data_IF_352662601863
#
_entry.id   IF_352662601863
#
_cell.length_a   1.000
_cell.length_b   1.000
_cell.length_c   1.000
_cell.angle_alpha   90.00
_cell.angle_beta   90.00
_cell.angle_gamma   90.00
#
_symmetry.space_group_name_H-M   'P 1'
#
loop_
_entity.id
_entity.type
_entity.pdbx_description
1 polymer ?
#
# COMPACT_ATOMS: atom_id res chain seq x y z
N UNK A 1 -36.93 -82.95 28.36
CA UNK A 1 -35.51 -82.44 28.09
C UNK A 1 -34.22 -82.38 27.15
N UNK A 2 -34.83 -81.34 26.04
CA UNK A 2 -34.02 -81.63 24.65
C UNK A 2 -33.23 -79.69 24.86
N UNK A 3 -32.02 -79.82 24.83
CA UNK A 3 -31.40 -78.96 25.00
C UNK A 3 -31.33 -78.39 23.36
N UNK A 4 -31.38 -76.91 23.38
CA UNK A 4 -31.04 -76.12 22.21
C UNK A 4 -29.89 -75.65 22.36
N UNK A 5 -29.13 -75.71 21.26
CA UNK A 5 -27.54 -75.33 20.78
C UNK A 5 -28.04 -74.08 20.20
N UNK A 6 -27.40 -73.07 20.87
CA UNK A 6 -27.52 -71.29 19.83
C UNK A 6 -26.21 -71.41 19.53
N UNK A 7 -26.70 -71.20 18.11
CA UNK A 7 -25.12 -71.07 17.62
C UNK A 7 -24.91 -69.50 17.70
N UNK A 8 -24.05 -69.02 18.19
CA UNK A 8 -23.81 -67.54 18.69
C UNK A 8 -22.97 -67.35 17.16
N UNK A 9 -23.43 -67.06 15.83
CA UNK A 9 -22.11 -66.71 14.48
C UNK A 9 -22.19 -64.60 15.23
N UNK A 10 -20.60 -64.62 15.85
CA UNK A 10 -20.25 -63.56 15.78
C UNK A 10 -19.82 -62.81 14.70
N UNK A 11 -20.78 -61.86 13.75
CA UNK A 11 -20.69 -60.94 12.83
C UNK A 11 -19.47 -59.94 13.10
N UNK A 12 -18.35 -60.04 13.55
CA UNK A 12 -17.13 -59.04 13.33
C UNK A 12 -17.21 -57.65 12.10
N UNK A 13 -18.25 -57.22 12.32
CA UNK A 13 -17.91 -56.35 11.40
C UNK A 13 -16.75 -55.44 11.51
N UNK A 14 -15.71 -55.71 10.76
CA UNK A 14 -14.66 -54.82 10.45
C UNK A 14 -14.91 -53.44 9.85
N UNK A 15 -15.10 -52.45 11.22
CA UNK A 15 -14.97 -51.24 10.97
C UNK A 15 -13.80 -50.59 10.18
N UNK A 16 -13.11 -50.62 8.78
CA UNK A 16 -12.07 -50.40 8.25
C UNK A 16 -12.52 -48.75 8.22
N UNK A 17 -11.82 -47.89 9.37
CA UNK A 17 -11.69 -46.73 9.30
C UNK A 17 -10.86 -46.62 7.97
N UNK A 18 -11.55 -46.08 6.86
CA UNK A 18 -10.55 -45.85 5.45
C UNK A 18 -10.23 -44.40 6.09
N UNK A 19 -8.51 -44.50 6.68
CA UNK A 19 -7.90 -43.03 7.04
C UNK A 19 -8.22 -42.37 5.94
N UNK A 20 -8.50 -41.11 5.72
CA UNK A 20 -8.66 -40.18 4.69
C UNK A 20 -7.64 -39.87 4.49
N UNK A 21 -7.07 -40.19 3.13
CA UNK A 21 -5.83 -40.14 2.66
C UNK A 21 -5.45 -38.54 2.62
N UNK A 22 -4.39 -38.24 3.12
CA UNK A 22 -3.49 -37.10 3.32
C UNK A 22 -3.50 -36.85 1.60
N UNK A 23 -4.06 -36.51 0.38
CA UNK A 23 -3.89 -36.02 -1.03
C UNK A 23 -2.35 -34.72 -0.69
N UNK A 24 -2.57 -34.38 0.55
CA UNK A 24 -0.89 -33.39 0.04
C UNK A 24 1.00 -34.38 0.52
N UNK A 25 0.28 -35.65 0.99
CA UNK A 25 1.44 -35.96 2.32
C UNK A 25 3.01 -35.93 1.09
N UNK A 26 3.38 -35.72 0.22
CA UNK A 26 3.90 -36.20 -0.99
C UNK A 26 4.65 -34.90 -1.08
N UNK A 27 3.91 -33.78 -1.08
CA UNK A 27 4.26 -32.33 -1.17
C UNK A 27 4.61 -32.10 -0.51
N UNK A 28 4.03 -32.48 1.77
CA UNK A 28 4.25 -32.09 2.80
C UNK A 28 5.95 -32.98 3.65
N UNK A 29 5.52 -33.77 3.12
CA UNK A 29 7.05 -34.96 3.28
C UNK A 29 8.14 -34.49 2.90
N UNK A 30 8.17 -33.75 1.27
CA UNK A 30 9.10 -33.27 0.71
C UNK A 30 9.59 -31.83 1.62
N UNK A 31 8.83 -31.10 1.47
CA UNK A 31 8.48 -29.66 2.46
C UNK A 31 9.65 -29.85 3.25
N UNK A 32 9.11 -30.78 4.52
CA UNK A 32 9.54 -31.41 5.65
C UNK A 32 11.40 -31.52 6.25
N UNK A 33 11.80 -31.92 4.60
CA UNK A 33 13.43 -32.39 3.78
C UNK A 33 14.01 -30.79 4.01
N UNK A 34 13.19 -29.65 3.57
CA UNK A 34 14.17 -28.30 3.53
C UNK A 34 15.41 -28.01 3.98
N UNK A 35 16.09 -28.15 3.17
CA UNK A 35 17.48 -27.42 3.86
C UNK A 35 17.78 -26.27 4.70
N UNK A 36 18.24 -26.21 5.75
CA UNK A 36 18.27 -24.95 6.57
C UNK A 36 18.54 -23.89 6.02
N UNK A 37 19.46 -23.89 5.16
CA UNK A 37 19.86 -22.86 4.33
C UNK A 37 18.95 -22.41 3.15
N UNK A 38 18.03 -23.25 2.77
CA UNK A 38 16.97 -22.63 2.00
C UNK A 38 15.63 -21.83 2.63
N UNK A 39 15.54 -22.37 4.14
CA UNK A 39 14.81 -22.53 4.83
C UNK A 39 14.79 -20.67 5.54
N UNK A 40 16.08 -19.72 5.08
CA UNK A 40 16.92 -18.86 5.93
C UNK A 40 16.29 -17.71 5.30
N UNK A 41 15.61 -17.91 3.93
CA UNK A 41 15.21 -16.46 2.85
C UNK A 41 14.23 -16.45 2.24
N UNK A 42 13.34 -15.69 2.14
CA UNK A 42 12.08 -15.95 1.26
C UNK A 42 12.25 -16.17 -0.01
N UNK A 43 13.72 -15.67 -0.56
CA UNK A 43 13.87 -15.87 -2.07
C UNK A 43 14.56 -17.73 -2.02
N UNK A 44 15.20 -18.05 -1.52
CA UNK A 44 15.79 -19.14 -1.27
C UNK A 44 14.71 -20.13 -1.01
N UNK A 45 13.20 -19.86 -0.16
CA UNK A 45 12.26 -21.17 0.00
C UNK A 45 12.13 -20.89 -1.28
N UNK A 46 11.23 -19.65 -2.39
CA UNK A 46 10.60 -19.61 -3.28
C UNK A 46 11.45 -20.37 -4.26
N UNK A 47 13.00 -20.31 -4.11
CA UNK A 47 13.95 -21.52 -5.39
C UNK A 47 13.42 -22.97 -4.91
N UNK A 48 13.99 -23.25 -4.08
CA UNK A 48 13.79 -24.61 -3.49
C UNK A 48 12.45 -25.14 -3.30
N UNK A 49 11.47 -24.34 -3.42
CA UNK A 49 10.00 -24.66 -3.99
C UNK A 49 9.51 -24.89 -5.69
N UNK A 50 9.88 -24.00 -5.88
CA UNK A 50 10.08 -23.92 -7.79
C UNK A 50 10.83 -24.95 -8.50
N UNK A 51 11.88 -25.04 -7.72
CA UNK A 51 12.99 -26.25 -8.37
C UNK A 51 12.50 -27.56 -8.03
N UNK A 52 11.55 -27.85 -6.94
CA UNK A 52 11.00 -29.57 -6.49
C UNK A 52 9.17 -29.52 -6.60
N UNK A 53 8.78 -28.44 -7.61
CA UNK A 53 7.33 -28.70 -7.87
C UNK A 53 6.99 -27.52 -9.23
N UNK A 54 6.19 -28.76 -9.81
CA UNK A 54 6.13 -28.13 -11.27
C UNK A 54 4.18 -26.91 -11.72
N UNK A 55 3.57 -27.56 -11.07
CA UNK A 55 2.27 -27.01 -11.36
C UNK A 55 2.05 -25.50 -9.69
N UNK A 56 1.63 -24.42 -10.26
CA UNK A 56 0.87 -23.92 -8.85
C UNK A 56 0.71 -23.95 -8.05
N UNK A 57 -0.41 -25.16 -8.24
CA UNK A 57 -0.97 -26.27 -6.87
C UNK A 57 -0.10 -26.74 -6.22
N UNK A 58 0.80 -27.29 -6.77
CA UNK A 58 2.27 -28.03 -5.54
C UNK A 58 2.76 -26.76 -5.13
N UNK A 59 3.31 -25.90 -6.01
CA UNK A 59 4.09 -24.64 -5.46
C UNK A 59 3.23 -24.20 -4.05
N UNK A 60 1.80 -23.37 -4.48
CA UNK A 60 1.52 -23.00 -3.09
C UNK A 60 0.95 -24.15 -2.19
N UNK A 61 0.53 -24.90 -2.71
CA UNK A 61 0.59 -26.26 -1.35
C UNK A 61 2.01 -26.14 -0.46
N UNK A 62 2.87 -26.11 -1.06
CA UNK A 62 4.77 -26.12 -0.38
C UNK A 62 4.32 -24.79 0.54
N UNK A 63 3.99 -23.88 -0.24
CA UNK A 63 4.09 -22.91 0.33
C UNK A 63 3.01 -22.38 1.59
N UNK A 64 2.13 -22.95 1.81
CA UNK A 64 1.44 -22.86 2.70
C UNK A 64 1.48 -24.22 3.72
N UNK A 65 1.82 -25.22 3.60
CA UNK A 65 2.59 -26.20 4.40
C UNK A 65 3.76 -25.21 5.08
N UNK A 66 4.54 -24.85 4.46
CA UNK A 66 5.91 -24.68 5.08
C UNK A 66 5.48 -23.20 5.87
N UNK A 67 4.56 -22.81 5.54
CA UNK A 67 4.31 -21.00 7.12
C UNK A 67 3.71 -21.94 7.77
N UNK A 68 2.32 -22.80 7.67
CA UNK A 68 1.78 -23.18 8.90
C UNK A 68 2.70 -24.33 9.80
N UNK A 69 3.68 -25.02 8.84
CA UNK A 69 4.31 -26.21 9.90
C UNK A 69 5.66 -25.32 10.31
N UNK A 70 5.86 -24.62 9.68
CA UNK A 70 7.40 -23.95 10.47
C UNK A 70 7.43 -22.41 11.39
N UNK A 71 6.42 -21.69 11.20
CA UNK A 71 6.25 -20.54 12.27
C UNK A 71 5.54 -20.80 12.92
N UNK A 72 5.33 -20.75 14.13
CA UNK A 72 4.87 -20.51 15.52
C UNK A 72 3.87 -19.19 16.22
N UNK A 73 3.26 -19.35 16.52
CA UNK A 73 2.16 -17.99 17.02
C UNK A 73 2.57 -17.48 18.23
N UNK A 74 2.93 -15.87 17.99
CA UNK A 74 3.73 -15.11 18.81
C UNK A 74 2.65 -14.56 19.88
N UNK A 75 2.87 -14.97 21.43
CA UNK A 75 1.19 -14.82 21.79
C UNK A 75 2.19 -12.91 22.55
N UNK A 76 3.40 -13.03 22.96
CA UNK A 76 3.86 -11.80 23.44
C UNK A 76 3.73 -10.87 22.59
N UNK A 77 4.12 -11.02 21.36
CA UNK A 77 3.98 -10.25 20.14
C UNK A 77 2.23 -9.58 19.68
N UNK A 78 1.23 -10.88 20.25
CA UNK A 78 -0.22 -10.32 19.39
C UNK A 78 -0.38 -9.38 21.09
N UNK A 79 0.18 -9.67 22.34
CA UNK A 79 -0.53 -9.36 23.68
C UNK A 79 0.39 -6.81 23.36
N UNK A 80 1.59 -7.21 23.09
CA UNK A 80 2.70 -5.95 22.52
C UNK A 80 2.79 -5.82 21.13
N UNK A 81 1.66 -5.26 20.24
CA UNK A 81 1.92 -5.35 18.63
C UNK A 81 2.78 -4.07 18.64
N UNK A 82 4.01 -4.33 17.45
CA UNK A 82 4.87 -3.33 17.47
C UNK A 82 4.09 -2.41 16.16
N UNK A 83 3.39 -1.80 16.42
CA UNK A 83 2.47 -0.47 15.08
C UNK A 83 3.84 0.24 14.21
N UNK A 84 4.97 0.21 14.56
CA UNK A 84 6.41 1.25 13.52
C UNK A 84 7.08 -0.26 12.27
N UNK A 85 6.43 -1.52 12.87
CA UNK A 85 6.93 -2.77 11.82
C UNK A 85 6.86 -2.38 10.57
N UNK A 86 8.01 -2.31 9.76
CA UNK A 86 7.53 -2.77 8.10
C UNK A 86 7.09 -4.28 7.50
N UNK A 87 6.87 -4.29 6.73
CA UNK A 87 6.65 -5.36 6.26
C UNK A 87 8.03 -6.49 5.92
N UNK A 88 9.20 -5.74 5.20
CA UNK A 88 10.48 -6.20 5.74
C UNK A 88 10.57 -6.66 6.89
N UNK A 89 10.45 -5.86 7.87
CA UNK A 89 10.78 -6.31 9.45
C UNK A 89 10.05 -7.31 9.75
N UNK A 90 8.69 -7.82 9.42
CA UNK A 90 7.86 -9.00 9.41
C UNK A 90 7.77 -10.17 9.04
N UNK A 91 8.67 -10.00 7.52
CA UNK A 91 9.55 -11.63 6.81
C UNK A 91 10.72 -11.53 7.85
N UNK A 92 11.66 -10.83 7.86
CA UNK A 92 12.82 -11.19 8.51
C UNK A 92 13.10 -11.44 10.42
N UNK A 93 11.78 -11.12 10.96
CA UNK A 93 11.46 -11.58 11.98
C UNK A 93 10.82 -12.91 11.89
N UNK A 94 10.47 -13.72 11.08
CA UNK A 94 9.91 -14.74 10.83
C UNK A 94 10.78 -15.44 10.66
N UNK A 95 11.84 -14.88 9.22
CA UNK A 95 12.57 -16.04 9.01
C UNK A 95 14.19 -16.06 10.23
N UNK A 96 14.30 -15.26 10.71
CA UNK A 96 15.26 -15.11 12.29
C UNK A 96 14.55 -16.15 13.17
N UNK A 97 13.76 -15.88 13.49
CA UNK A 97 12.68 -16.20 15.04
C UNK A 97 12.14 -17.96 14.67
N UNK A 98 11.23 -17.93 13.75
CA UNK A 98 10.25 -18.67 13.07
C UNK A 98 8.90 -18.60 13.80
N UNK A 99 8.54 -17.22 14.67
CA UNK A 99 7.52 -16.56 15.23
C UNK A 99 6.80 -15.46 14.55
N UNK A 100 5.76 -15.66 15.12
CA UNK A 100 5.12 -13.91 14.11
C UNK A 100 3.20 -13.99 14.54
N UNK A 101 2.65 -12.80 14.22
CA UNK A 101 1.15 -12.98 14.61
C UNK A 101 0.84 -13.00 12.92
N UNK A 102 -0.78 -12.85 13.12
CA UNK A 102 -1.29 -12.94 11.38
C UNK A 102 -0.58 -12.38 10.67
N UNK A 103 -0.21 -11.37 10.70
CA UNK A 103 0.44 -10.53 9.68
C UNK A 103 2.02 -10.99 9.36
N UNK A 104 2.17 -11.45 10.18
CA UNK A 104 3.92 -11.89 9.77
C UNK A 104 3.80 -12.94 8.68
N UNK A 105 2.46 -13.85 9.49
CA UNK A 105 2.54 -15.50 8.44
C UNK A 105 1.88 -14.85 7.20
N UNK A 106 1.17 -13.45 6.90
CA UNK A 106 0.54 -13.37 5.50
C UNK A 106 1.91 -12.84 4.79
N UNK A 107 2.64 -12.03 5.22
CA UNK A 107 3.76 -11.37 4.68
C UNK A 107 4.71 -12.25 4.14
N UNK A 108 4.66 -12.78 4.82
CA UNK A 108 5.57 -14.53 4.05
C UNK A 108 5.09 -15.13 3.01
N UNK A 109 3.66 -15.29 3.59
CA UNK A 109 3.30 -16.54 2.27
C UNK A 109 3.14 -15.60 1.24
N UNK A 110 3.12 -13.93 1.19
CA UNK A 110 2.60 -13.36 -0.12
C UNK A 110 4.05 -13.19 -0.60
N UNK A 111 5.04 -12.82 0.00
CA UNK A 111 6.22 -12.43 -0.96
C UNK A 111 7.12 -13.67 -1.28
N UNK A 112 6.98 -14.70 -0.56
CA UNK A 112 7.23 -16.31 -1.03
C UNK A 112 6.27 -16.28 -2.61
N UNK A 113 5.20 -16.42 -2.50
CA UNK A 113 3.69 -16.46 -3.65
C UNK A 113 4.64 -16.12 -5.00
N UNK A 114 4.45 -14.53 -4.28
CA UNK A 114 4.97 -13.23 -5.65
C UNK A 114 6.40 -13.91 -6.14
N UNK A 115 7.01 -14.43 -5.50
CA UNK A 115 8.75 -14.43 -6.18
C UNK A 115 8.72 -15.57 -7.13
N UNK A 116 7.67 -16.99 -6.94
CA UNK A 116 7.28 -17.59 -7.67
C UNK A 116 7.12 -17.93 -8.88
N UNK A 117 6.54 -16.27 -8.46
CA UNK A 117 5.76 -15.84 -9.94
C UNK A 117 3.94 -16.79 -10.12
N UNK A 118 3.50 -16.68 -8.68
CA UNK A 118 2.14 -16.77 -8.35
C UNK A 118 1.72 -15.59 -7.88
N UNK A 119 0.92 -15.04 -8.34
CA UNK A 119 0.43 -13.37 -7.85
C UNK A 119 -0.65 -13.85 -6.63
N UNK A 120 -0.02 -12.93 -5.75
CA UNK A 120 -1.01 -12.89 -3.70
C UNK A 120 -1.23 -11.48 -3.71
N UNK A 121 -1.66 -11.75 -2.71
CA UNK A 121 -2.43 -10.26 -2.13
C UNK A 121 -2.51 -10.61 -0.60
N UNK A 122 -1.90 -9.47 0.44
CA UNK A 122 -2.02 -9.80 1.89
C UNK A 122 -3.49 -8.61 2.38
N UNK A 123 -4.53 -9.82 2.82
CA UNK A 123 -6.04 -9.23 3.02
C UNK A 123 -5.91 -8.64 4.80
N UNK A 124 -6.64 -7.54 5.19
CA UNK A 124 -6.86 -6.99 6.35
C UNK A 124 -8.10 -7.12 6.68
N UNK A 125 -8.79 -7.72 7.62
CA UNK A 125 -9.78 -7.56 7.83
C UNK A 125 -10.18 -8.03 9.60
N UNK A 126 -11.07 -8.39 9.64
CA UNK A 126 -11.49 -9.01 11.03
C UNK A 126 -12.50 -10.59 10.82
N UNK A 127 -12.17 -11.51 12.03
CA UNK A 127 -12.61 -12.79 11.70
C UNK A 127 -13.95 -12.95 12.82
N UNK A 128 -14.78 -13.86 12.57
CA UNK A 128 -15.93 -14.08 13.55
C UNK A 128 -15.90 -15.99 13.52
N UNK A 129 -16.00 -16.16 14.96
CA UNK A 129 -16.11 -17.57 15.16
C UNK A 129 -17.40 -17.67 16.47
N UNK A 130 -18.46 -18.43 16.26
CA UNK A 130 -18.84 -18.84 17.24
C UNK A 130 -20.46 -17.71 16.61
N UNK A 131 -20.61 -17.27 16.09
CA UNK A 131 -21.29 -15.65 16.14
C UNK A 131 -20.99 -14.64 16.34
N UNK A 132 -19.73 -14.82 17.01
CA UNK A 132 -19.13 -13.46 17.70
C UNK A 132 -17.40 -12.74 16.79
N UNK A 133 -17.74 -11.24 16.47
CA UNK A 133 -16.23 -10.85 15.91
C UNK A 133 -15.12 -10.87 17.20
N UNK A 134 -14.14 -11.56 16.37
CA UNK A 134 -12.58 -11.23 17.29
C UNK A 134 -12.57 -10.15 17.72
N UNK A 135 -11.97 -9.69 19.11
CA UNK A 135 -11.30 -8.33 19.08
C UNK A 135 -10.18 -7.78 18.57
N UNK A 136 -9.30 -8.22 17.96
CA UNK A 136 -8.47 -7.60 16.76
C UNK A 136 -8.72 -8.53 15.17
N UNK A 137 -8.08 -7.25 14.68
CA UNK A 137 -8.31 -7.51 13.22
C UNK A 137 -7.31 -8.72 12.80
N UNK A 138 -7.65 -9.46 11.58
CA UNK A 138 -6.77 -10.89 11.07
C UNK A 138 -6.33 -10.17 9.49
N UNK A 139 -5.33 -10.93 9.76
CA UNK A 139 -4.98 -10.98 7.94
C UNK A 139 -3.94 -12.53 7.44
N UNK A 140 -4.73 -12.17 6.18
CA UNK A 140 -4.71 -13.64 5.62
C UNK A 140 -4.41 -13.47 3.78
N UNK A 141 -3.94 -14.07 3.19
CA UNK A 141 -3.95 -14.52 2.00
C UNK A 141 -4.83 -14.42 1.03
N UNK A 142 -4.82 -13.84 -0.23
CA UNK A 142 -5.67 -14.39 -1.29
C UNK A 142 -4.15 -14.79 -2.70
N UNK A 143 -4.38 -16.00 -3.31
CA UNK A 143 -3.63 -15.81 -4.47
C UNK A 143 -4.42 -16.30 -5.77
N UNK A 144 -3.70 -16.21 -7.09
CA UNK A 144 -4.44 -16.56 -8.16
C UNK A 144 -3.87 -17.80 -8.64
N UNK A 145 -4.42 -19.47 -8.99
CA UNK A 145 -4.26 -20.04 -9.47
C UNK A 145 -5.22 -20.58 -10.64
N UNK A 146 -4.44 -21.10 -11.56
CA UNK A 146 -4.86 -20.96 -12.99
C UNK A 146 -6.28 -20.43 -13.54
N UNK A 147 -5.68 -19.21 -13.14
CA UNK A 147 -6.38 -18.03 -13.49
C UNK A 147 -7.53 -17.53 -12.52
N UNK A 148 -7.84 -18.48 -11.13
CA UNK A 148 -8.92 -18.22 -9.85
C UNK A 148 -8.14 -17.61 -8.57
N UNK A 149 -9.38 -17.20 -8.42
CA UNK A 149 -8.55 -16.38 -6.52
C UNK A 149 -9.06 -17.77 -5.91
N UNK A 150 -8.26 -17.82 -5.14
CA UNK A 150 -8.47 -18.48 -3.99
C UNK A 150 -8.19 -18.04 -2.23
N UNK A 151 -8.48 -18.43 -1.48
CA UNK A 151 -8.19 -17.46 -0.25
C UNK A 151 -7.36 -18.44 0.69
N UNK A 152 -6.12 -18.27 1.75
CA UNK A 152 -5.40 -18.82 2.09
C UNK A 152 -5.50 -18.13 3.48
N UNK A 153 -5.65 -18.95 4.77
CA UNK A 153 -4.91 -18.29 6.22
C UNK A 153 -3.92 -19.30 6.56
N UNK A 154 -2.60 -18.81 6.73
CA UNK A 154 -1.53 -19.69 6.90
C UNK A 154 -1.76 -19.68 8.30
N UNK A 155 -2.40 -18.51 9.48
CA UNK A 155 -2.18 -19.09 10.57
C UNK A 155 -2.82 -19.55 11.32
N UNK A 156 -4.19 -19.37 11.05
CA UNK A 156 -5.20 -20.62 11.46
C UNK A 156 -4.95 -22.07 10.54
N UNK A 157 -4.28 -21.88 9.68
CA UNK A 157 -3.67 -23.27 9.06
C UNK A 157 -2.68 -23.88 9.55
N UNK A 158 -1.99 -23.03 10.70
CA UNK A 158 -1.30 -23.66 11.36
C UNK A 158 -1.24 -24.16 12.91
N UNK A 159 -2.60 -23.72 13.24
CA UNK A 159 -3.03 -23.65 14.43
C UNK A 159 -3.99 -23.13 15.41
N UNK A 160 -4.24 -22.99 16.45
CA UNK A 160 -5.14 -22.07 17.21
C UNK A 160 -3.97 -21.90 18.65
N UNK A 161 -4.88 -20.54 19.18
CA UNK A 161 -4.44 -20.61 20.51
C UNK A 161 -6.09 -20.81 21.41
N UNK A 162 -5.45 -21.50 22.36
CA UNK A 162 -6.18 -22.08 23.73
C UNK A 162 -5.99 -21.38 25.03
N UNK A 163 -6.22 -20.74 26.56
CA UNK A 163 -5.93 -20.07 27.43
C UNK A 163 -4.29 -19.88 27.20
N UNK A 164 -4.13 -18.79 26.48
CA UNK A 164 -2.81 -17.94 25.61
C UNK A 164 -1.56 -19.25 25.39
N UNK A 165 -2.06 -20.20 25.10
CA UNK A 165 -1.03 -21.33 24.81
C UNK A 165 -1.17 -21.11 22.92
N UNK A 166 -0.36 -21.80 22.09
CA UNK A 166 -0.52 -21.95 20.77
C UNK A 166 0.20 -23.24 21.15
N UNK A 167 -1.67 -24.04 19.99
CA UNK A 167 -1.03 -25.04 20.05
C UNK A 167 -1.25 -25.52 18.11
N UNK A 168 0.29 -25.80 18.18
CA UNK A 168 0.45 -26.34 16.57
C UNK A 168 -0.59 -27.54 15.98
N UNK A 169 -1.11 -27.00 14.93
CA UNK A 169 -2.31 -28.40 14.66
C UNK A 169 -2.46 -27.71 13.10
N UNK A 170 -2.00 -28.38 12.00
CA UNK A 170 -1.85 -28.14 10.63
C UNK A 170 -3.98 -28.29 10.46
N UNK A 171 -4.24 -27.52 9.85
CA UNK A 171 -5.84 -27.44 9.23
C UNK A 171 -5.53 -26.78 8.04
N UNK A 172 -6.08 -28.20 7.10
CA UNK A 172 -6.24 -27.89 5.69
C UNK A 172 -7.33 -27.04 5.12
N UNK A 173 -8.42 -26.74 5.95
CA UNK A 173 -9.54 -26.02 5.76
C UNK A 173 -9.50 -24.51 5.61
N UNK A 174 -8.25 -24.26 6.02
CA UNK A 174 -7.93 -22.85 5.27
C UNK A 174 -6.81 -22.87 4.26
N UNK A 175 -5.93 -23.75 3.96
CA UNK A 175 -5.76 -23.89 2.25
C UNK A 175 -7.06 -24.09 1.01
N UNK A 176 -6.46 -23.44 0.47
CA UNK A 176 -6.91 -22.59 -1.20
C UNK A 176 -8.84 -22.74 -1.19
N UNK A 177 -9.18 -22.02 0.12
CA UNK A 177 -10.16 -21.31 0.21
C UNK A 177 -11.31 -20.91 -0.86
N UNK A 178 -12.57 -21.48 -1.14
CA UNK A 178 -13.40 -20.28 -1.96
C UNK A 178 -13.68 -19.41 -1.30
N UNK A 179 -13.82 -17.90 -2.38
CA UNK A 179 -13.97 -16.79 -1.12
C UNK A 179 -15.80 -16.81 -0.97
N UNK A 180 -16.43 -17.32 -1.05
CA UNK A 180 -17.61 -17.43 -1.13
C UNK A 180 -18.02 -18.55 0.86
N UNK A 181 -16.91 -19.32 0.65
CA UNK A 181 -16.60 -19.62 1.96
C UNK A 181 -15.66 -19.81 3.08
N UNK A 182 -14.81 -18.92 2.59
CA UNK A 182 -14.19 -18.11 3.48
C UNK A 182 -14.86 -16.90 4.21
N UNK A 183 -15.44 -16.33 3.21
CA UNK A 183 -16.02 -14.54 3.94
C UNK A 183 -17.20 -15.73 4.69
N UNK A 184 -17.83 -16.31 5.54
CA UNK A 184 -18.44 -16.78 6.28
C UNK A 184 -17.85 -16.64 7.73
N UNK A 185 -16.47 -16.43 8.18
CA UNK A 185 -15.62 -16.17 8.92
C UNK A 185 -14.30 -15.37 8.80
N UNK A 186 -14.02 -14.95 7.54
CA UNK A 186 -13.41 -13.66 7.64
C UNK A 186 -13.74 -12.53 6.71
N UNK A 187 -13.72 -11.52 7.34
CA UNK A 187 -14.46 -9.96 6.50
C UNK A 187 -13.12 -8.98 6.35
N UNK A 188 -12.74 -8.98 4.83
CA UNK A 188 -12.34 -7.90 4.61
C UNK A 188 -12.79 -6.53 5.00
N UNK A 189 -11.68 -5.34 5.88
CA UNK A 189 -12.21 -4.41 5.71
C UNK A 189 -12.54 -3.57 4.42
N UNK A 190 -12.03 -3.63 3.44
CA UNK A 190 -12.23 -3.19 1.74
C UNK A 190 -12.87 -4.13 1.45
N UNK A 191 -13.97 -4.07 0.56
CA UNK A 191 -15.09 -5.08 -0.14
C UNK A 191 -14.29 -5.63 -1.40
N UNK A 192 -13.71 -5.25 -2.12
CA UNK A 192 -12.84 -5.46 -3.06
C UNK A 192 -12.03 -6.71 -3.15
N UNK A 193 -11.46 -6.81 -1.54
CA UNK A 193 -10.72 -8.05 -1.21
C UNK A 193 -11.83 -8.88 -0.62
N UNK A 194 -12.96 -9.02 -1.41
CA UNK A 194 -13.92 -10.08 -0.96
C UNK A 194 -13.89 -11.01 -1.88
N UNK A 195 -13.16 -10.91 -3.27
CA UNK A 195 -13.25 -11.48 -4.12
C UNK A 195 -14.59 -11.96 -4.52
N UNK A 196 -15.36 -11.46 -4.69
CA UNK A 196 -16.95 -11.76 -4.76
C UNK A 196 -17.65 -10.99 -5.84
N UNK A 197 -18.40 -11.28 -6.63
CA UNK A 197 -19.30 -10.83 -7.52
C UNK A 197 -19.82 -9.79 -7.11
N UNK A 198 -20.89 -9.87 -5.75
CA UNK A 198 -21.73 -9.73 -5.06
C UNK A 198 -21.05 -9.22 -3.46
N UNK A 199 -20.72 -8.07 -3.15
CA UNK A 199 -19.70 -7.96 -2.20
C UNK A 199 -20.75 -7.90 -1.16
N UNK A 200 -20.76 -8.77 0.26
CA UNK A 200 -21.54 -8.65 1.21
C UNK A 200 -21.06 -7.69 1.95
N UNK A 201 -21.97 -6.48 2.48
CA UNK A 201 -22.17 -5.44 3.11
C UNK A 201 -21.57 -5.43 5.12
N UNK A 202 -20.72 -5.38 6.15
CA UNK A 202 -20.43 -5.59 7.50
C UNK A 202 -22.09 -5.81 8.13
N UNK A 203 -23.58 -5.43 8.12
CA UNK A 203 -24.22 -5.79 8.25
C UNK A 203 -24.75 -7.23 7.67
N UNK A 204 -24.62 -7.72 6.29
CA UNK A 204 -24.67 -8.49 6.47
C UNK A 204 -24.32 -10.05 6.74
N UNK A 205 -22.66 -9.33 6.91
CA UNK A 205 -21.85 -10.58 7.49
C UNK A 205 -22.58 -10.51 8.73
N UNK A 206 -22.31 -9.74 10.07
CA UNK A 206 -22.48 -9.47 11.65
C UNK A 206 -23.97 -10.44 11.02
N UNK A 207 -25.01 -10.24 10.64
CA UNK A 207 -26.54 -10.95 11.08
C UNK A 207 -26.64 -12.43 10.04
N UNK A 208 -25.61 -12.53 9.05
CA UNK A 208 -25.19 -14.07 8.75
C UNK A 208 -26.84 -14.05 7.42
N UNK A 209 -27.14 -12.70 6.98
CA UNK A 209 -28.13 -12.85 6.50
C UNK A 209 -27.98 -12.17 5.00
N UNK A 210 -27.70 -13.10 3.89
CA UNK A 210 -27.36 -12.21 2.57
C UNK A 210 -28.74 -11.55 1.66
N UNK A 211 -28.66 -10.47 1.37
CA UNK A 211 -29.85 -9.59 0.56
C UNK A 211 -29.41 -10.57 -0.61
N UNK A 212 -30.71 -10.64 -1.38
CA UNK A 212 -30.94 -11.08 -2.67
C UNK A 212 -29.40 -10.24 -3.87
N UNK A 213 -29.48 -11.61 -4.48
CA UNK A 213 -28.32 -10.93 -5.67
C UNK A 213 -28.52 -9.84 -6.64
N UNK A 214 -29.86 -9.62 -6.92
CA UNK A 214 -30.66 -9.11 -7.98
C UNK A 214 -31.27 -7.67 -7.43
N UNK A 215 -30.96 -7.50 -5.69
CA UNK A 215 -30.96 -5.89 -5.47
C UNK A 215 -29.23 -5.47 -5.09
N UNK A 216 -28.45 -6.28 -5.76
CA UNK A 216 -27.59 -5.57 -5.35
C UNK A 216 -26.46 -5.56 -7.13
N UNK A 217 -25.83 -4.27 -6.69
CA UNK A 217 -24.82 -4.00 -8.48
C UNK A 217 -23.71 -4.96 -8.16
N UNK A 218 -23.59 -5.75 -9.32
CA UNK A 218 -22.42 -6.75 -9.52
C UNK A 218 -20.95 -6.13 -9.64
N UNK A 219 -20.17 -6.17 -9.03
CA UNK A 219 -18.77 -5.73 -9.04
C UNK A 219 -17.49 -6.69 -9.79
N UNK A 220 -16.86 -6.10 -11.00
CA UNK A 220 -16.05 -6.95 -11.09
C UNK A 220 -14.75 -6.91 -10.46
N UNK A 221 -14.43 -7.21 -9.85
CA UNK A 221 -13.64 -7.33 -8.59
C UNK A 221 -12.30 -7.39 -9.31
N UNK A 222 -11.88 -8.43 -10.06
CA UNK A 222 -10.72 -8.24 -10.97
C UNK A 222 -10.35 -6.99 -11.51
N UNK A 223 -11.24 -6.53 -12.35
CA UNK A 223 -10.95 -4.50 -12.94
C UNK A 223 -10.95 -3.71 -11.64
N UNK A 224 -11.40 -3.76 -10.67
CA UNK A 224 -11.29 -3.26 -9.77
C UNK A 224 -10.10 -3.06 -8.97
N UNK A 225 -9.75 -4.47 -8.70
CA UNK A 225 -8.41 -4.86 -8.08
C UNK A 225 -7.08 -4.12 -8.85
N UNK A 226 -7.00 -4.62 -10.23
CA UNK A 226 -6.16 -3.98 -11.03
C UNK A 226 -6.34 -2.75 -11.55
N UNK A 227 -7.21 -1.78 -11.30
CA UNK A 227 -7.45 0.22 -11.33
C UNK A 227 -6.69 0.22 -9.78
N UNK A 228 -7.24 -0.52 -8.66
CA UNK A 228 -6.74 0.21 -7.48
C UNK A 228 -5.30 -0.07 -7.16
N UNK A 229 -4.80 -0.90 -7.95
CA UNK A 229 -3.35 -1.48 -7.25
C UNK A 229 -2.58 0.03 -8.44
N UNK A 230 -3.00 -0.21 -9.90
CA UNK A 230 -2.54 1.32 -10.02
C UNK A 230 -1.99 2.70 -9.69
N UNK A 231 -3.24 2.65 -8.76
CA UNK A 231 -3.42 4.51 -7.87
C UNK A 231 -2.23 4.64 -7.46
N UNK A 232 -2.15 6.02 -6.86
CA UNK A 232 -1.32 6.66 -6.08
C UNK A 232 -1.18 5.75 -4.74
N UNK A 233 -0.42 6.16 -3.73
CA UNK A 233 -0.52 5.84 -2.40
C UNK A 233 -1.84 6.56 -1.96
N UNK A 234 -2.27 8.00 -1.96
CA UNK A 234 -2.90 9.10 -1.96
C UNK A 234 -4.43 8.28 -2.08
N UNK A 235 -4.09 8.10 -3.77
CA UNK A 235 -6.01 7.59 -3.89
C UNK A 235 -6.22 5.71 -3.75
N UNK A 236 -5.47 5.38 -2.81
CA UNK A 236 -5.56 3.50 -2.59
C UNK A 236 -6.36 3.91 -0.95
N UNK A 237 -5.80 5.09 -0.23
CA UNK A 237 -5.85 5.68 0.40
C UNK A 237 -7.66 5.98 0.93
N UNK A 238 -7.80 7.11 -0.03
CA UNK A 238 -9.11 7.60 -0.18
C UNK A 238 -10.11 6.56 -0.51
N UNK A 239 -9.83 6.08 -1.37
CA UNK A 239 -10.73 5.00 -2.44
C UNK A 239 -11.10 4.13 -1.21
N UNK A 240 -10.30 3.91 -0.75
CA UNK A 240 -10.18 2.26 0.14
C UNK A 240 -10.79 3.09 2.00
N UNK A 241 -10.52 4.12 1.40
CA UNK A 241 -11.60 4.81 3.18
C UNK A 241 -13.12 4.85 2.63
N UNK A 242 -13.66 5.52 1.63
CA UNK A 242 -14.92 5.24 0.70
C UNK A 242 -15.44 4.29 1.14
N UNK A 243 -14.65 3.29 0.37
CA UNK A 243 -15.41 1.69 0.36
C UNK A 243 -15.74 0.97 1.88
N UNK A 244 -14.51 1.35 2.20
CA UNK A 244 -14.99 0.70 3.88
C UNK A 244 -16.07 1.08 4.59
N UNK A 245 -16.51 2.97 4.45
CA UNK A 245 -17.32 3.60 4.85
C UNK A 245 -18.56 3.20 4.14
N UNK A 246 -18.42 2.80 2.84
CA UNK A 246 -19.71 2.33 2.03
C UNK A 246 -20.57 1.24 2.68
N UNK A 247 -19.38 0.34 3.28
CA UNK A 247 -19.95 -1.04 3.70
C UNK A 247 -20.42 -1.01 4.83
N UNK A 248 -20.59 -0.32 5.41
CA UNK A 248 -21.21 -0.17 7.23
C UNK A 248 -20.19 0.03 8.34
N UNK A 249 -19.87 1.17 9.12
CA UNK A 249 -19.12 1.24 10.20
C UNK A 249 -19.77 0.59 11.36
N UNK A 250 -20.16 -1.04 11.23
CA UNK A 250 -20.31 -1.23 12.50
C UNK A 250 -20.03 -2.18 13.43
N UNK A 251 -18.53 -1.60 13.82
CA UNK A 251 -17.99 -2.09 14.83
C UNK A 251 -16.36 -1.76 15.02
N UNK A 252 -15.98 -1.81 15.94
CA UNK A 252 -14.70 -0.35 16.56
C UNK A 252 -13.76 -0.74 15.26
N UNK A 253 -13.22 -2.24 14.92
CA UNK A 253 -12.13 -2.46 14.06
C UNK A 253 -12.37 -1.77 12.78
N UNK A 254 -12.95 -1.78 12.13
CA UNK A 254 -13.65 -1.21 10.90
C UNK A 254 -14.28 0.45 11.25
N UNK A 255 -13.73 1.06 12.55
CA UNK A 255 -13.82 2.58 12.78
C UNK A 255 -12.74 2.79 12.48
N UNK A 256 -11.38 2.01 13.06
CA UNK A 256 -10.26 2.10 13.49
C UNK A 256 -9.52 2.53 12.09
N UNK A 257 -9.89 1.15 10.90
CA UNK A 257 -9.22 1.20 9.76
C UNK A 257 -9.71 1.99 8.95
N UNK A 258 -10.94 2.76 9.33
CA UNK A 258 -11.21 3.68 8.39
C UNK A 258 -10.81 4.63 8.69
N UNK A 259 -10.85 5.36 10.10
CA UNK A 259 -9.83 6.27 10.31
C UNK A 259 -8.25 6.32 10.22
N UNK A 260 -7.85 5.23 10.33
CA UNK A 260 -6.58 5.21 9.72
C UNK A 260 -6.12 5.42 8.33
N UNK A 261 -7.38 5.26 7.43
CA UNK A 261 -6.85 5.09 5.86
C UNK A 261 -7.19 6.73 5.92
N UNK A 262 -8.66 7.54 6.08
CA UNK A 262 -8.29 9.02 6.15
C UNK A 262 -7.41 9.74 6.42
N UNK A 263 -6.58 8.96 7.96
CA UNK A 263 -5.18 9.84 8.24
C UNK A 263 -4.15 9.62 6.95
N UNK A 264 -3.95 8.57 6.95
CA UNK A 264 -3.07 8.11 5.51
C UNK A 264 -3.61 8.61 4.31
N UNK A 265 -4.33 8.99 3.59
CA UNK A 265 -4.85 10.01 2.48
C UNK A 265 -4.53 11.22 3.13
N UNK A 266 -5.04 11.69 4.12
CA UNK A 266 -4.12 13.03 4.92
C UNK A 266 -3.16 13.26 4.31
N UNK A 267 -1.79 12.27 5.22
CA UNK A 267 -0.58 12.30 5.18
C UNK A 267 -0.09 12.59 4.00
N UNK A 268 -0.49 11.27 2.86
CA UNK A 268 0.17 11.52 1.80
C UNK A 268 -0.33 12.52 0.80
N UNK A 269 -1.24 13.09 0.78
CA UNK A 269 -1.49 14.25 0.25
C UNK A 269 -0.44 15.35 0.74
N UNK A 270 -0.52 15.49 2.04
CA UNK A 270 0.54 16.73 2.23
C UNK A 270 2.10 16.17 2.02
N UNK A 271 2.52 15.31 2.11
CA UNK A 271 3.66 15.43 1.67
C UNK A 271 3.94 15.53 0.02
N UNK A 272 3.08 15.06 -1.01
CA UNK A 272 2.86 15.42 -2.09
C UNK A 272 2.64 16.70 -2.40
N UNK A 273 2.23 17.71 -1.53
CA UNK A 273 2.52 19.32 -1.70
C UNK A 273 3.55 19.42 -1.14
N UNK A 274 3.72 18.88 -0.37
CA UNK A 274 5.56 19.27 0.52
C UNK A 274 6.50 19.39 -0.97
N UNK A 275 6.37 18.22 -1.41
CA UNK A 275 7.33 17.57 -2.78
C UNK A 275 7.36 18.70 -3.72
N UNK A 276 6.43 19.60 -3.95
CA UNK A 276 5.92 20.31 -5.02
C UNK A 276 6.53 21.76 -4.27
N UNK A 277 5.98 21.99 -3.39
CA UNK A 277 6.62 23.09 -2.44
C UNK A 277 8.09 23.52 -2.49
N UNK A 278 8.41 22.18 -2.36
CA UNK A 278 10.60 21.79 -2.60
C UNK A 278 10.62 22.21 -4.08
N UNK A 279 10.11 21.36 -4.97
CA UNK A 279 10.66 22.05 -6.20
C UNK A 279 10.39 23.27 -6.18
N UNK A 280 8.98 24.12 -5.85
CA UNK A 280 8.62 25.28 -6.39
C UNK A 280 9.83 25.99 -5.98
N UNK A 281 10.27 26.25 -4.55
CA UNK A 281 11.46 26.81 -3.86
C UNK A 281 12.27 26.67 -4.85
N UNK A 282 12.78 25.80 -5.59
CA UNK A 282 14.41 25.44 -6.42
C UNK A 282 14.08 26.11 -7.80
N UNK A 283 12.64 26.05 -8.34
CA UNK A 283 12.82 26.83 -9.82
C UNK A 283 12.44 28.15 -9.26
N UNK A 284 12.20 28.69 -7.96
CA UNK A 284 12.28 30.41 -7.43
C UNK A 284 13.68 30.52 -7.24
N UNK A 285 14.01 30.01 -6.65
CA UNK A 285 15.87 30.25 -6.58
C UNK A 285 16.71 30.53 -7.71
N UNK A 286 16.23 29.46 -8.55
CA UNK A 286 17.04 29.65 -9.79
C UNK A 286 16.51 31.18 -10.69
N UNK A 287 15.38 31.30 -10.64
CA UNK A 287 14.28 32.70 -11.13
C UNK A 287 14.67 33.85 -10.19
N UNK A 288 15.36 33.71 -8.90
CA UNK A 288 15.83 34.66 -8.64
C UNK A 288 17.62 34.92 -9.34
N UNK A 289 18.40 34.02 -9.31
CA UNK A 289 19.68 33.93 -10.01
C UNK A 289 19.79 34.54 -11.12
N UNK A 290 18.20 34.01 -12.02
CA UNK A 290 18.33 35.06 -13.74
C UNK A 290 18.05 36.60 -13.23
N UNK A 291 17.20 36.44 -12.80
CA UNK A 291 16.89 38.39 -12.11
C UNK A 291 18.10 39.03 -12.06
N UNK A 292 18.92 38.50 -10.64
CA UNK A 292 20.20 39.03 -10.48
C UNK A 292 21.09 39.09 -11.26
N UNK A 293 20.88 38.13 -12.58
CA UNK A 293 22.22 38.45 -13.32
C UNK A 293 21.90 39.50 -14.15
N UNK A 294 20.63 39.70 -14.63
CA UNK A 294 19.68 40.67 -15.01
C UNK A 294 20.21 42.09 -14.48
N UNK A 295 19.91 41.92 -13.18
CA UNK A 295 20.49 43.34 -12.27
C UNK A 295 21.48 43.78 -12.61
N UNK A 296 22.70 42.75 -12.54
CA UNK A 296 23.88 43.28 -12.53
C UNK A 296 24.09 43.50 -13.89
N UNK A 297 24.08 42.67 -14.96
CA UNK A 297 24.08 43.36 -16.39
C UNK A 297 24.01 44.79 -16.31
N UNK A 298 23.03 44.83 -16.09
CA UNK A 298 21.78 46.70 -16.13
C UNK A 298 23.00 47.45 -15.06
N UNK A 299 23.75 47.28 -14.14
CA UNK A 299 24.23 47.94 -13.52
C UNK A 299 25.90 48.20 -13.73
N UNK A 300 26.35 46.86 -14.52
CA UNK A 300 27.74 47.23 -15.05
C UNK A 300 26.71 47.76 -16.94
N UNK A 301 26.39 48.40 -16.82
CA UNK A 301 25.61 49.10 -18.45
C UNK A 301 25.59 48.34 -19.39
N UNK A 302 24.84 47.35 -19.23
CA UNK A 302 25.11 46.51 -20.17
C UNK A 302 26.19 45.94 -21.08
N UNK A 303 26.92 45.40 -20.17
CA UNK A 303 28.38 44.93 -20.68
C UNK A 303 28.63 43.42 -20.12
N UNK A 304 28.75 42.05 -21.17
CA UNK A 304 28.95 43.22 -22.31
C UNK A 304 27.91 42.97 -23.66
N UNK A 305 28.22 43.87 -24.58
CA UNK A 305 26.81 44.06 -25.42
C UNK A 305 26.19 43.24 -26.11
N UNK A 306 24.98 43.03 -25.54
CA UNK A 306 24.22 42.47 -26.40
C UNK A 306 23.01 42.95 -26.92
N UNK A 307 22.55 42.09 -28.16
CA UNK A 307 21.24 42.96 -28.77
C UNK A 307 20.47 43.55 -28.03
N UNK A 308 19.41 44.43 -28.63
CA UNK A 308 18.35 45.13 -27.56
C UNK A 308 17.10 44.09 -27.79
N UNK A 309 17.16 42.91 -28.72
CA UNK A 309 16.12 41.72 -28.57
C UNK A 309 16.77 40.68 -27.69
N UNK A 310 17.78 40.81 -27.40
CA UNK A 310 18.32 39.39 -26.27
C UNK A 310 18.05 40.03 -24.72
N UNK A 311 18.31 41.42 -25.08
CA UNK A 311 18.06 41.93 -23.49
C UNK A 311 16.30 41.88 -23.31
N UNK A 312 15.57 42.12 -23.95
CA UNK A 312 14.12 42.15 -24.33
C UNK A 312 13.52 40.46 -23.95
N UNK A 313 14.08 39.32 -24.70
CA UNK A 313 14.36 37.43 -24.16
C UNK A 313 14.60 37.78 -23.00
N UNK A 314 15.85 38.29 -22.15
CA UNK A 314 15.76 37.76 -21.14
C UNK A 314 14.96 37.92 -19.87
N UNK A 315 14.64 39.50 -19.65
CA UNK A 315 13.57 39.73 -18.77
C UNK A 315 12.26 39.59 -18.98
N UNK A 316 11.90 39.21 -20.34
CA UNK A 316 10.40 38.35 -20.60
C UNK A 316 10.56 37.07 -20.32
N UNK A 317 11.29 36.39 -19.99
CA UNK A 317 11.45 35.07 -19.82
C UNK A 317 11.63 34.99 -17.97
N UNK A 318 12.47 35.82 -17.23
CA UNK A 318 12.64 36.12 -16.13
C UNK A 318 11.10 36.28 -15.57
N UNK A 319 10.53 37.08 -16.13
CA UNK A 319 8.94 37.32 -15.94
C UNK A 319 7.84 35.97 -16.43
N UNK A 320 8.21 35.42 -17.40
CA UNK A 320 7.26 34.56 -17.75
C UNK A 320 7.73 33.32 -16.40
N UNK A 321 8.62 33.25 -16.06
CA UNK A 321 8.90 32.37 -15.05
C UNK A 321 8.73 32.55 -13.82
N UNK A 322 8.21 33.64 -13.26
CA UNK A 322 7.91 33.98 -11.67
C UNK A 322 6.43 34.38 -12.08
N UNK A 323 5.86 34.23 -13.52
CA UNK A 323 4.38 34.31 -13.44
C UNK A 323 3.87 33.11 -13.27
N UNK A 324 4.41 31.77 -13.75
CA UNK A 324 4.74 30.67 -13.50
C UNK A 324 4.37 29.98 -12.06
N UNK A 325 5.62 30.64 -11.26
CA UNK A 325 5.68 30.41 -10.36
C UNK A 325 4.25 30.63 -9.30
N UNK A 326 4.33 31.89 -9.21
CA UNK A 326 3.00 32.48 -8.83
C UNK A 326 1.72 31.61 -9.32
N UNK A 327 1.27 31.20 -10.10
CA UNK A 327 0.39 30.25 -10.39
C UNK A 327 0.90 28.86 -9.62
N UNK A 328 1.57 28.52 -9.90
CA UNK A 328 2.10 26.91 -9.07
C UNK A 328 1.67 27.24 -7.50
N UNK A 329 2.65 28.58 -6.95
CA UNK A 329 2.48 28.81 -5.60
C UNK A 329 1.10 28.40 -4.92
N UNK A 330 -0.04 29.19 -5.55
CA UNK A 330 -1.35 28.98 -5.34
C UNK A 330 -2.23 28.10 -5.44
N UNK A 331 -1.53 26.92 -6.67
CA UNK A 331 -2.32 25.72 -6.67
C UNK A 331 -1.84 24.77 -6.11
N UNK A 332 -0.61 25.14 -5.49
CA UNK A 332 -0.29 24.11 -3.86
C UNK A 332 -1.55 23.69 -2.78
N UNK A 333 -2.01 22.37 -2.29
CA UNK A 333 -2.72 22.21 -1.54
C UNK A 333 -2.11 22.29 -0.12
N UNK A 334 -2.94 21.71 0.83
CA UNK A 334 -2.54 21.08 2.21
C UNK A 334 -1.32 21.03 2.46
N UNK A 335 -0.38 21.31 3.32
CA UNK A 335 0.90 21.21 3.39
C UNK A 335 1.04 20.70 4.99
N UNK A 336 0.15 20.64 5.92
CA UNK A 336 0.55 20.31 7.28
C UNK A 336 0.69 21.96 7.77
N UNK A 337 0.69 21.68 9.17
CA UNK A 337 0.74 23.15 9.89
C UNK A 337 2.15 23.32 10.11
N UNK A 338 3.18 22.74 10.13
CA UNK A 338 4.59 23.07 10.27
C UNK A 338 5.31 23.49 8.65
N UNK A 339 4.81 23.44 7.52
CA UNK A 339 5.29 23.61 6.31
C UNK A 339 4.07 25.18 5.97
N UNK A 340 2.91 25.05 6.71
CA UNK A 340 2.17 26.66 5.96
C UNK A 340 2.57 28.14 6.21
N UNK A 341 3.56 28.42 7.48
CA UNK A 341 4.42 29.44 6.68
C UNK A 341 5.41 29.48 5.89
N UNK A 342 6.47 28.07 5.48
CA UNK A 342 7.37 28.44 4.75
C UNK A 342 5.92 28.27 3.09
N UNK A 343 5.03 28.08 2.55
CA UNK A 343 4.48 28.36 1.78
C UNK A 343 3.58 29.61 1.94
N UNK A 344 3.36 30.38 2.58
CA UNK A 344 3.22 31.49 2.79
C UNK A 344 4.28 32.78 2.40
N UNK A 345 5.15 32.37 2.97
CA UNK A 345 6.70 33.16 3.15
C UNK A 345 7.25 32.99 1.51
N UNK A 346 6.65 31.79 1.23
CA UNK A 346 6.93 31.46 -0.60
C UNK A 346 6.41 32.58 -1.31
N UNK A 347 5.02 32.64 -0.86
CA UNK A 347 4.00 33.50 -1.93
C UNK A 347 4.47 34.55 -2.13
N UNK A 348 4.47 35.45 -0.78
CA UNK A 348 5.10 36.58 -0.63
C UNK A 348 6.75 37.49 -1.38
N UNK A 349 7.18 36.40 -1.10
CA UNK A 349 8.66 36.39 -1.99
C UNK A 349 8.63 35.99 -3.71
N UNK A 350 7.77 35.15 -4.04
CA UNK A 350 7.55 35.33 -5.46
C UNK A 350 7.01 36.94 -5.64
N UNK A 351 5.39 37.39 -5.00
CA UNK A 351 4.89 38.21 -5.21
C UNK A 351 6.03 39.54 -5.44
N UNK A 352 7.13 39.28 -4.38
CA UNK A 352 8.18 41.01 -4.83
C UNK A 352 8.53 40.42 -5.59
N UNK A 353 9.21 39.64 -5.78
CA UNK A 353 10.49 39.45 -6.84
C UNK A 353 9.98 39.41 -8.63
N UNK A 354 8.44 39.21 -8.40
CA UNK A 354 7.96 39.68 -9.96
C UNK A 354 7.68 41.09 -9.66
N UNK A 355 7.21 41.68 -8.80
CA UNK A 355 7.37 43.21 -9.21
C UNK A 355 8.57 44.30 -9.49
N UNK A 356 9.93 43.47 -8.51
CA UNK A 356 11.02 43.74 -8.95
C UNK A 356 11.61 43.77 -10.26
N UNK A 357 11.06 42.50 -11.00
CA UNK A 357 10.98 42.00 -12.50
C UNK A 357 10.27 43.23 -12.93
N UNK A 358 9.34 43.62 -12.87
CA UNK A 358 8.72 44.49 -13.79
C UNK A 358 9.08 45.84 -13.69
N UNK A 359 9.95 46.06 -12.63
CA UNK A 359 10.80 47.45 -12.43
C UNK A 359 11.29 47.20 -13.66
N UNK A 360 12.62 46.34 -13.35
CA UNK A 360 13.70 46.00 -14.54
C UNK A 360 13.03 45.95 -15.89
N UNK A 361 11.90 45.46 -15.88
CA UNK A 361 11.45 45.19 -17.80
C UNK A 361 10.76 47.13 -18.09
N UNK A 362 10.14 47.67 -16.95
CA UNK A 362 10.33 49.29 -17.17
C UNK A 362 11.20 49.92 -17.27
N UNK A 363 12.30 49.84 -16.40
CA UNK A 363 13.44 50.74 -16.41
C UNK A 363 14.22 50.38 -18.36
N UNK A 364 13.80 48.51 -18.67
CA UNK A 364 14.40 48.56 -19.96
C UNK A 364 13.66 49.15 -20.87
N UNK A 365 12.61 48.86 -21.20
CA UNK A 365 11.67 49.10 -22.01
C UNK A 365 11.82 50.92 -22.04
N UNK A 366 11.89 51.84 -21.32
CA UNK A 366 12.14 52.95 -21.72
C UNK A 366 13.84 53.60 -21.83
N UNK A 367 14.96 52.67 -21.33
CA UNK A 367 16.19 52.69 -22.18
C UNK A 367 15.94 52.20 -23.39
N UNK A 368 15.08 51.18 -23.96
CA UNK A 368 15.62 50.90 -25.44
C UNK A 368 14.52 51.99 -26.52
N UNK A 369 13.54 52.78 -25.84
CA UNK A 369 12.68 53.78 -26.26
C UNK A 369 14.22 54.91 -26.34
N UNK A 370 15.13 55.56 -25.92
CA UNK A 370 15.92 56.28 -26.19
C UNK A 370 16.64 55.98 -27.14
N UNK A 371 16.89 57.45 -27.69
CA UNK A 371 18.83 57.40 -29.03
C UNK A 371 19.72 57.35 -28.23
N UNK A 372 20.95 57.30 -28.78
CA UNK A 372 22.30 56.63 -28.14
C UNK A 372 22.60 58.01 -27.18
N UNK A 373 22.53 58.75 -27.64
CA UNK A 373 22.54 59.60 -26.59
C UNK A 373 21.48 59.53 -25.49
N UNK A 374 20.18 59.81 -25.33
CA UNK A 374 19.64 59.48 -24.20
C UNK A 374 19.87 58.08 -23.68
N UNK A 375 19.99 57.19 -24.17
CA UNK A 375 20.83 55.93 -23.41
C UNK A 375 22.13 56.09 -22.57
N UNK A 376 22.97 57.16 -23.62
CA UNK A 376 24.04 57.05 -22.01
C UNK A 376 23.80 57.94 -20.82
N UNK A 377 22.84 58.97 -20.85
CA UNK A 377 22.76 59.47 -20.13
C UNK A 377 22.04 58.91 -18.63
N UNK A 378 20.86 58.12 -18.95
CA UNK A 378 20.13 57.18 -18.60
C UNK A 378 21.13 56.28 -17.64
N UNK A 379 21.72 55.66 -18.50
CA UNK A 379 23.12 54.92 -17.48
C UNK A 379 23.94 55.53 -16.59
N UNK A 380 24.57 57.19 -16.82
CA UNK A 380 25.10 57.78 -16.15
C UNK A 380 25.10 58.17 -14.99
N UNK A 381 22.73 58.15 -14.71
CA UNK A 381 22.26 58.35 -13.90
C UNK A 381 22.39 57.13 -12.74
N UNK A 382 22.41 55.92 -13.23
CA UNK A 382 22.29 54.85 -12.06
C UNK A 382 23.42 54.80 -11.01
N UNK A 383 23.00 55.58 -10.27
CA UNK A 383 24.10 55.54 -8.59
C UNK A 383 24.23 54.47 -8.38
N UNK A 384 25.52 53.93 -7.63
CA UNK A 384 25.68 53.17 -6.98
C UNK A 384 25.23 53.11 -5.81
N UNK A 385 24.02 52.54 -5.27
CA UNK A 385 23.93 52.45 -3.77
C UNK A 385 24.22 51.06 -3.51
N UNK A 386 25.80 51.57 -2.67
CA UNK A 386 26.57 50.35 -1.65
C UNK A 386 25.50 49.82 -1.03
#
# INVERSE_FOLDING_TARGET
>A
MRAIFLSLCLFLSLLSFSQVKNEFAGIDSKMDKIPTHDSNSTIAIANYISSNFKTDAEKIRALFYWTASNISYDISKMLAPNVNETTQDRIDNVLKTKKGVCSHYAEVFNDVSNKMGISCYVIEGFTKQNGKVANLSHAWCAAKIDNKWYLFDPTWGAGYVNNNTFFKKLNNSYFKVQPNVLITSHMPFDYIWQFLDYPLTNKEFLEGKRQAQNSKKQLDFEKEITRYTSLSDSDKAFESSERIEKNGLLNTLVIEQYKYKKEAFRIYTQNKNIEKLNALYTSYNENIFFLNDFIIYRFKKFKPTQSDEEKRNWIQNVKSKFKKCETDVYNIGIVGTENTGSLSNLKKSIATALMQTEEQEQFLMEYLSKNSIGRKVMLSNLKIRN
#
